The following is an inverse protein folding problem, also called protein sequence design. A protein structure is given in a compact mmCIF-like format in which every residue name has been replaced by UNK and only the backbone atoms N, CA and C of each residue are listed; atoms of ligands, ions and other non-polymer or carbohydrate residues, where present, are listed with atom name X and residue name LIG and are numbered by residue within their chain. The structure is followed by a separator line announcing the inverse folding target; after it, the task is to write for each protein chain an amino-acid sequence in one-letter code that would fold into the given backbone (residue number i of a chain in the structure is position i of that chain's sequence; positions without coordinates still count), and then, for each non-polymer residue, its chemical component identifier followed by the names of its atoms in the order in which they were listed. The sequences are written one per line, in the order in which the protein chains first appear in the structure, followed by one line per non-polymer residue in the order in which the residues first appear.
data_IF_293685766230
#
_entry.id   IF_293685766230
#
_cell.length_a   1.000
_cell.length_b   1.000
_cell.length_c   1.000
_cell.angle_alpha   90.00
_cell.angle_beta   90.00
_cell.angle_gamma   90.00
#
_symmetry.space_group_name_H-M   'P 1'
#
loop_
_entity.id
_entity.type
_entity.pdbx_description
1 polymer ?
#
# COMPACT_ATOMS: atom_id res chain seq x y z
N UNK A 1 -0.19 27.21 5.65
CA UNK A 1 -1.21 26.86 3.80
C UNK A 1 -0.75 27.37 3.15
N UNK A 2 -1.89 28.71 3.07
CA UNK A 2 -1.67 29.88 2.09
C UNK A 2 -0.16 30.41 1.43
N UNK A 3 0.47 30.41 2.58
CA UNK A 3 1.73 31.23 1.96
C UNK A 3 2.63 30.04 1.52
N UNK A 4 2.67 28.94 1.51
CA UNK A 4 3.42 28.07 0.44
C UNK A 4 3.13 27.79 -0.90
N UNK A 5 1.84 28.18 -1.07
CA UNK A 5 0.61 27.59 -2.26
C UNK A 5 1.46 29.05 -3.12
N UNK A 6 0.76 30.59 -2.27
CA UNK A 6 1.77 31.86 -2.92
C UNK A 6 3.08 31.39 -3.39
N UNK A 7 4.11 30.69 -2.63
CA UNK A 7 5.30 31.14 -3.07
C UNK A 7 5.44 29.98 -4.54
N UNK A 8 4.38 28.99 -4.25
CA UNK A 8 4.29 27.76 -5.79
C UNK A 8 3.99 28.23 -6.81
N UNK A 9 2.71 29.41 -7.18
CA UNK A 9 2.23 30.21 -8.07
C UNK A 9 3.34 31.04 -8.60
N UNK A 10 4.20 32.13 -7.98
CA UNK A 10 4.75 32.79 -8.27
C UNK A 10 6.25 32.36 -8.82
N UNK A 11 6.64 31.29 -8.32
CA UNK A 11 7.84 30.38 -8.60
C UNK A 11 7.26 29.77 -10.09
N UNK A 12 5.80 29.16 -10.54
CA UNK A 12 5.60 28.53 -11.71
C UNK A 12 5.01 30.10 -12.66
N UNK A 13 5.05 31.19 -12.28
CA UNK A 13 3.93 32.06 -13.16
C UNK A 13 4.53 31.99 -14.66
N UNK A 14 5.71 31.89 -14.91
CA UNK A 14 5.68 31.81 -16.34
C UNK A 14 5.07 30.50 -17.06
N UNK A 15 5.19 29.53 -16.27
CA UNK A 15 4.32 27.99 -17.15
C UNK A 15 3.32 28.29 -16.95
N UNK A 16 2.90 28.93 -15.89
CA UNK A 16 1.03 29.28 -15.52
C UNK A 16 0.55 29.74 -16.71
N UNK A 17 1.45 30.69 -17.52
CA UNK A 17 0.96 31.83 -18.28
C UNK A 17 0.61 31.44 -19.68
N UNK A 18 1.44 30.26 -20.12
CA UNK A 18 1.44 29.36 -21.74
C UNK A 18 0.35 28.35 -21.42
N UNK A 19 -0.50 28.22 -20.80
CA UNK A 19 -1.85 27.57 -20.61
C UNK A 19 -3.02 28.16 -20.02
N UNK A 20 -4.27 28.37 -20.79
CA UNK A 20 -5.18 29.04 -19.51
C UNK A 20 -5.87 28.07 -19.09
N UNK A 21 -5.92 26.76 -19.05
CA UNK A 21 -6.45 25.69 -18.69
C UNK A 21 -5.89 25.37 -17.22
N UNK A 22 -4.40 25.67 -16.82
CA UNK A 22 -3.47 25.66 -15.85
C UNK A 22 -4.00 26.77 -15.07
N UNK A 23 -4.51 27.58 -14.83
CA UNK A 23 -4.39 29.06 -14.44
C UNK A 23 -6.29 28.38 -13.65
N UNK A 24 -7.18 27.93 -14.48
CA UNK A 24 -8.35 27.62 -14.22
C UNK A 24 -8.47 26.53 -12.92
N UNK A 25 -6.91 25.47 -13.01
CA UNK A 25 -7.36 24.57 -12.91
C UNK A 25 -6.58 25.14 -11.12
N UNK A 26 -5.78 26.11 -11.24
CA UNK A 26 -5.35 26.33 -9.59
C UNK A 26 -5.99 27.30 -8.72
N UNK A 27 -6.66 28.04 -10.19
CA UNK A 27 -8.22 28.88 -9.25
C UNK A 27 -8.74 27.63 -8.39
N UNK A 28 -9.39 26.94 -8.77
CA UNK A 28 -10.30 25.78 -8.29
C UNK A 28 -9.70 24.97 -7.13
N UNK A 29 -8.20 24.48 -7.01
CA UNK A 29 -7.49 23.76 -5.99
C UNK A 29 -7.49 25.11 -4.99
N UNK A 30 -7.26 26.34 -5.26
CA UNK A 30 -7.49 27.56 -4.33
C UNK A 30 -8.52 27.53 -3.83
N UNK A 31 -9.67 27.70 -4.27
CA UNK A 31 -10.98 27.12 -4.11
C UNK A 31 -11.24 26.55 -2.98
N UNK A 32 -11.18 25.38 -3.11
CA UNK A 32 -11.22 23.93 -2.85
C UNK A 32 -10.56 23.73 -1.33
N UNK A 33 -9.03 24.20 -1.03
CA UNK A 33 -8.41 24.27 -0.54
C UNK A 33 -8.50 24.84 0.57
N UNK A 34 -8.07 26.01 -0.25
CA UNK A 34 -7.98 27.29 0.53
C UNK A 34 -9.01 28.23 0.70
N UNK A 35 -9.94 27.87 0.03
CA UNK A 35 -11.46 28.57 0.93
C UNK A 35 -11.39 30.04 0.03
N UNK A 36 -10.62 29.80 -1.08
CA UNK A 36 -10.71 31.51 -1.98
C UNK A 36 -12.02 31.61 -2.59
N UNK A 37 -12.41 33.02 -2.40
CA UNK A 37 -13.26 33.30 -3.50
C UNK A 37 -13.29 33.53 -4.50
N UNK A 38 -14.65 32.61 -5.44
CA UNK A 38 -14.76 32.47 -6.71
C UNK A 38 -14.12 33.78 -7.62
N UNK A 39 -13.41 33.67 -8.59
CA UNK A 39 -13.49 35.15 -9.08
C UNK A 39 -14.52 35.80 -9.68
N UNK A 40 -15.17 37.10 -9.25
CA UNK A 40 -16.18 37.68 -9.82
C UNK A 40 -16.57 37.92 -10.92
N UNK A 41 -17.25 37.17 -11.99
CA UNK A 41 -17.71 37.53 -13.06
C UNK A 41 -18.10 38.86 -13.43
N UNK A 42 -17.16 39.97 -14.20
CA UNK A 42 -17.37 41.62 -14.36
C UNK A 42 -18.70 41.13 -15.18
N UNK A 43 -19.82 42.07 -14.51
CA UNK A 43 -21.28 41.55 -15.50
C UNK A 43 -20.98 42.10 -16.84
N UNK A 44 -21.21 41.14 -18.23
CA UNK A 44 -21.50 41.63 -18.98
C UNK A 44 -22.39 42.43 -19.80
N UNK A 45 -22.62 43.71 -19.33
CA UNK A 45 -23.77 44.98 -19.28
C UNK A 45 -22.75 46.38 -19.89
N UNK A 46 -23.90 47.12 -20.32
CA UNK A 46 -23.43 48.07 -21.30
C UNK A 46 -22.61 49.38 -19.98
N UNK A 47 -22.28 48.72 -18.92
CA UNK A 47 -21.67 49.28 -17.82
C UNK A 47 -19.89 48.79 -17.71
N UNK A 48 -19.99 47.09 -18.08
CA UNK A 48 -18.75 46.68 -18.12
C UNK A 48 -18.02 46.87 -19.58
N UNK A 49 -18.51 47.26 -20.57
CA UNK A 49 -17.80 47.70 -21.73
C UNK A 49 -17.69 49.13 -21.70
N UNK A 50 -17.80 49.37 -20.91
CA UNK A 50 -17.52 51.36 -20.90
C UNK A 50 -15.88 50.98 -19.89
N UNK A 51 -15.96 50.30 -18.90
CA UNK A 51 -14.60 49.97 -17.79
C UNK A 51 -13.74 49.00 -18.93
N UNK A 52 -13.93 48.49 -20.00
CA UNK A 52 -13.19 47.37 -21.11
C UNK A 52 -12.71 48.76 -21.71
N UNK A 53 -13.38 49.72 -22.42
CA UNK A 53 -12.86 50.63 -23.30
C UNK A 53 -12.11 51.45 -22.29
N UNK A 54 -11.47 51.23 -21.15
CA UNK A 54 -10.70 52.56 -20.97
C UNK A 54 -9.57 51.81 -20.56
N UNK A 55 -9.53 50.31 -20.96
CA UNK A 55 -8.37 49.82 -20.99
C UNK A 55 -7.88 48.43 -21.78
N UNK A 56 -8.22 49.17 -23.31
CA UNK A 56 -7.53 48.55 -24.24
C UNK A 56 -7.01 49.07 -25.44
N UNK A 57 -5.78 49.40 -25.82
CA UNK A 57 -5.19 49.91 -27.26
C UNK A 57 -5.15 48.52 -27.62
N UNK A 58 -5.31 48.64 -29.33
CA UNK A 58 -5.73 47.57 -30.07
C UNK A 58 -5.21 47.07 -30.99
N UNK A 59 -5.64 45.31 -31.06
CA UNK A 59 -5.51 45.17 -32.36
C UNK A 59 -6.32 43.38 -32.19
N UNK A 60 -7.09 44.02 -33.29
CA UNK A 60 -7.46 42.82 -34.32
C UNK A 60 -8.00 41.35 -34.40
N UNK A 61 -9.27 41.75 -34.43
CA UNK A 61 -10.29 40.75 -35.19
C UNK A 61 -9.88 39.45 -35.78
N UNK A 62 -10.75 38.15 -35.36
CA UNK A 62 -11.84 37.84 -35.82
C UNK A 62 -12.34 36.41 -35.95
N UNK A 63 -13.97 36.38 -35.63
CA UNK A 63 -14.22 35.02 -35.86
C UNK A 63 -15.63 34.43 -34.69
N UNK A 64 -16.99 34.36 -35.66
CA UNK A 64 -17.68 34.31 -35.31
C UNK A 64 -18.45 32.38 -34.12
N UNK A 65 -19.05 32.54 -33.14
CA UNK A 65 -19.89 31.66 -32.42
C UNK A 65 -21.52 32.03 -32.35
N UNK A 66 -22.28 30.97 -32.97
CA UNK A 66 -23.47 31.12 -32.69
C UNK A 66 -24.14 30.73 -31.16
N UNK A 67 -24.66 31.18 -31.13
CA UNK A 67 -25.87 30.85 -29.67
C UNK A 67 -26.10 30.00 -29.87
N UNK A 68 -26.49 28.60 -28.73
CA UNK A 68 -27.55 27.92 -28.16
C UNK A 68 -27.44 28.25 -26.92
N UNK A 69 -28.63 28.57 -26.23
CA UNK A 69 -29.21 28.53 -24.97
C UNK A 69 -29.57 26.91 -24.61
N UNK A 70 -29.22 26.24 -23.74
CA UNK A 70 -29.42 24.90 -23.06
C UNK A 70 -30.28 25.03 -21.48
N UNK A 71 -31.32 25.06 -21.90
CA UNK A 71 -32.47 25.27 -20.49
C UNK A 71 -31.93 24.55 -18.51
N UNK A 72 -31.55 25.30 -17.83
CA UNK A 72 -31.26 24.89 -16.52
C UNK A 72 -32.74 23.99 -15.86
N UNK A 73 -32.37 22.72 -16.00
CA UNK A 73 -33.03 22.24 -14.96
C UNK A 73 -32.27 20.63 -15.21
N UNK A 74 -31.10 20.27 -14.55
CA UNK A 74 -31.38 19.24 -13.73
C UNK A 74 -30.20 19.36 -12.81
N UNK A 75 -30.21 19.53 -11.23
CA UNK A 75 -29.06 19.56 -10.56
C UNK A 75 -28.24 18.00 -10.56
N UNK A 76 -26.99 18.27 -11.92
CA UNK A 76 -26.12 16.85 -11.73
C UNK A 76 -25.50 16.51 -11.00
N UNK A 77 -25.17 16.32 -9.85
CA UNK A 77 -24.52 15.94 -8.96
C UNK A 77 -23.41 14.79 -10.00
N UNK A 78 -22.27 15.99 -9.85
CA UNK A 78 -21.55 14.62 -10.37
C UNK A 78 -20.28 14.24 -9.01
N UNK A 79 -20.85 12.74 -9.08
CA UNK A 79 -19.79 12.18 -7.79
C UNK A 79 -18.45 12.19 -8.15
N UNK A 80 -17.89 12.21 -7.18
CA UNK A 80 -16.13 12.21 -7.24
C UNK A 80 -16.37 10.25 -7.93
N UNK A 81 -15.92 9.81 -8.57
CA UNK A 81 -15.94 8.47 -9.34
C UNK A 81 -17.26 7.88 -10.04
N UNK A 82 -17.26 7.60 -11.18
CA UNK A 82 -18.41 6.91 -11.98
C UNK A 82 -17.76 5.68 -11.60
N UNK A 83 -18.38 5.11 -10.49
CA UNK A 83 -18.33 3.80 -10.03
C UNK A 83 -18.38 3.02 -10.63
N UNK A 84 -17.62 2.36 -11.86
CA UNK A 84 -17.69 0.69 -11.97
C UNK A 84 -17.93 0.11 -10.86
N UNK A 85 -18.98 -0.16 -10.04
CA UNK A 85 -18.70 -1.29 -9.05
C UNK A 85 -18.01 -2.33 -9.27
N UNK A 86 -16.77 -3.10 -8.63
CA UNK A 86 -16.38 -4.10 -9.05
C UNK A 86 -17.22 -5.52 -8.83
N UNK A 87 -17.07 -5.97 -9.87
CA UNK A 87 -18.35 -7.22 -9.64
C UNK A 87 -17.15 -8.12 -9.06
N UNK A 88 -18.22 -8.21 -7.65
CA UNK A 88 -17.70 -9.73 -7.17
C UNK A 88 -17.99 -11.14 -8.00
N UNK A 89 -16.97 -11.66 -8.54
CA UNK A 89 -17.75 -12.25 -9.36
C UNK A 89 -18.73 -13.80 -9.29
N UNK A 90 -19.87 -13.84 -9.67
CA UNK A 90 -21.14 -15.17 -9.89
C UNK A 90 -21.42 -15.47 -11.14
N UNK A 91 -20.49 -16.74 -11.43
CA UNK A 91 -21.08 -17.27 -12.39
C UNK A 91 -22.69 -17.55 -11.91
N UNK A 92 -23.41 -17.82 -13.21
CA UNK A 92 -25.04 -17.83 -13.07
C UNK A 92 -25.56 -18.93 -12.43
N UNK A 93 -26.16 -18.89 -11.21
CA UNK A 93 -27.21 -19.70 -10.84
C UNK A 93 -28.22 -18.30 -9.98
N UNK A 94 -29.11 -18.59 -9.91
CA UNK A 94 -29.91 -17.48 -9.54
C UNK A 94 -30.98 -18.56 -7.86
N UNK A 95 -30.01 -18.44 -7.16
CA UNK A 95 -30.65 -18.44 -5.42
C UNK A 95 -29.91 -17.44 -4.79
N UNK A 96 -30.68 -16.40 -4.09
CA UNK A 96 -29.75 -15.55 -3.54
C UNK A 96 -29.85 -15.84 -2.16
N UNK A 97 -28.15 -16.15 -2.41
CA UNK A 97 -27.56 -16.73 -0.95
C UNK A 97 -26.87 -15.62 -0.88
N UNK A 98 -27.16 -14.50 0.69
CA UNK A 98 -26.29 -13.88 1.25
C UNK A 98 -25.32 -14.35 0.63
N UNK A 99 -24.15 -13.26 0.08
CA UNK A 99 -22.80 -13.48 -0.34
C UNK A 99 -22.53 -12.90 1.01
N UNK A 100 -21.60 -14.43 1.98
CA UNK A 100 -21.01 -14.26 3.23
C UNK A 100 -19.29 -13.60 2.87
N UNK A 101 -19.45 -12.36 3.03
CA UNK A 101 -18.57 -12.12 2.89
C UNK A 101 -17.28 -12.57 3.62
N UNK A 102 -16.19 -13.46 2.86
CA UNK A 102 -15.58 -14.06 3.65
C UNK A 102 -14.79 -13.42 4.49
N UNK A 103 -14.88 -14.03 5.63
CA UNK A 103 -14.30 -13.39 7.29
C UNK A 103 -13.13 -14.03 6.89
N UNK A 104 -12.23 -12.68 6.73
CA UNK A 104 -10.60 -12.43 6.75
C UNK A 104 -9.89 -13.31 7.96
N UNK A 105 -8.66 -13.32 7.41
CA UNK A 105 -7.92 -14.18 8.43
C UNK A 105 -7.09 -13.37 9.73
N UNK A 106 -7.47 -13.50 10.42
CA UNK A 106 -7.11 -13.38 12.45
C UNK A 106 -5.59 -13.58 12.61
N UNK A 107 -4.88 -12.66 13.77
CA UNK A 107 -4.31 -13.17 14.14
C UNK A 107 -4.68 -14.35 15.09
N UNK A 108 -3.53 -15.96 15.28
CA UNK A 108 -3.22 -16.98 15.83
C UNK A 108 -4.25 -17.99 14.91
N UNK A 109 -5.11 -17.35 13.85
CA UNK A 109 -5.31 -18.69 12.75
C UNK A 109 -4.47 -19.32 12.23
N UNK A 110 -5.12 -20.55 12.24
CA UNK A 110 -4.29 -21.86 10.94
C UNK A 110 -4.48 -20.97 9.85
N UNK A 111 -3.49 -20.68 8.90
CA UNK A 111 -2.98 -20.40 8.07
C UNK A 111 -4.13 -21.13 7.08
N UNK A 112 -4.46 -21.01 5.94
CA UNK A 112 -5.19 -22.21 5.26
C UNK A 112 -4.17 -22.69 3.92
N UNK A 113 -3.61 -24.06 4.00
CA UNK A 113 -3.27 -25.09 3.26
C UNK A 113 -4.11 -25.01 2.00
N UNK A 114 -3.32 -24.76 0.81
CA UNK A 114 -3.46 -24.52 -0.59
C UNK A 114 -2.62 -24.66 -1.29
N UNK A 115 -3.37 -24.98 -2.46
CA UNK A 115 -2.67 -25.13 -3.70
C UNK A 115 -2.40 -24.40 -4.71
N UNK A 116 -1.43 -24.29 -5.27
CA UNK A 116 -1.51 -22.53 -6.21
C UNK A 116 -0.36 -23.12 -7.13
N UNK A 117 -0.76 -22.41 -8.20
CA UNK A 117 0.09 -22.60 -9.46
C UNK A 117 1.16 -21.21 -9.32
N UNK A 118 2.60 -21.27 -9.63
CA UNK A 118 3.29 -19.56 -9.66
C UNK A 118 4.08 -19.83 -10.60
N UNK A 119 5.28 -18.34 -10.54
CA UNK A 119 5.63 -18.33 -11.53
C UNK A 119 6.94 -19.30 -11.39
N UNK A 120 7.15 -19.88 -10.52
CA UNK A 120 8.45 -21.22 -10.09
C UNK A 120 7.83 -22.27 -11.20
N UNK A 121 6.62 -22.71 -9.78
CA UNK A 121 6.44 -24.33 -10.16
C UNK A 121 5.20 -24.42 -9.15
N UNK A 122 4.51 -25.40 -9.61
CA UNK A 122 3.08 -25.83 -8.84
C UNK A 122 3.27 -26.26 -7.13
N UNK A 123 2.61 -25.44 -6.18
CA UNK A 123 2.95 -25.93 -4.24
C UNK A 123 1.49 -26.81 -4.61
N UNK A 124 1.79 -27.86 -4.18
CA UNK A 124 0.46 -29.03 -3.89
C UNK A 124 0.38 -28.65 -2.52
N UNK A 125 0.94 -27.96 -1.48
CA UNK A 125 0.60 -27.87 -0.08
C UNK A 125 1.44 -26.92 0.32
N UNK A 126 0.51 -25.77 0.88
CA UNK A 126 1.27 -24.11 1.21
C UNK A 126 1.71 -24.38 2.50
N UNK A 127 1.40 -25.20 3.00
CA UNK A 127 2.60 -25.38 4.46
C UNK A 127 3.55 -26.52 4.29
N UNK A 128 3.54 -27.06 3.52
CA UNK A 128 5.01 -28.47 3.04
C UNK A 128 5.75 -27.04 2.37
N UNK A 129 5.70 -26.36 1.45
CA UNK A 129 6.46 -24.80 1.08
C UNK A 129 6.71 -24.39 1.78
N UNK A 130 5.83 -24.15 3.15
CA UNK A 130 6.57 -23.23 3.77
C UNK A 130 7.48 -24.03 4.44
N UNK A 131 7.36 -25.41 4.87
CA UNK A 131 8.16 -26.29 5.52
C UNK A 131 7.67 -26.35 7.17
N UNK A 132 8.88 -26.96 8.04
CA UNK A 132 8.93 -27.09 9.06
C UNK A 132 9.29 -25.88 9.89
N UNK A 133 10.32 -25.55 9.48
CA UNK A 133 10.78 -24.61 11.07
C UNK A 133 11.28 -23.31 10.05
N UNK A 134 10.45 -23.05 8.98
CA UNK A 134 10.92 -21.44 7.98
C UNK A 134 9.50 -20.83 8.62
N UNK A 135 9.67 -19.64 8.93
CA UNK A 135 8.76 -18.49 8.51
C UNK A 135 8.48 -18.01 6.89
N UNK A 136 7.00 -17.51 7.02
CA UNK A 136 6.66 -17.16 5.33
C UNK A 136 6.09 -16.17 5.36
N UNK A 137 6.23 -14.97 4.51
CA UNK A 137 5.64 -14.03 4.24
C UNK A 137 4.66 -14.00 2.53
N UNK A 138 3.32 -14.12 2.90
CA UNK A 138 2.73 -13.78 1.76
C UNK A 138 2.30 -12.60 1.35
N UNK A 139 3.00 -11.72 0.47
CA UNK A 139 2.58 -10.44 -0.16
C UNK A 139 1.44 -10.13 -1.52
N UNK A 140 0.96 -9.53 -1.45
CA UNK A 140 -0.33 -9.42 -2.37
C UNK A 140 -0.03 -8.22 -3.34
N UNK A 141 -0.23 -7.82 -4.72
CA UNK A 141 0.15 -6.87 -5.16
C UNK A 141 -1.24 -6.79 -6.14
N UNK A 142 -1.60 -5.42 -6.59
CA UNK A 142 -2.92 -5.07 -7.41
C UNK A 142 -2.73 -5.82 -8.90
N UNK A 143 -1.82 -5.62 -9.10
CA UNK A 143 -1.59 -6.00 -10.57
C UNK A 143 0.38 -5.84 -11.31
N UNK A 144 0.57 -6.85 -12.22
CA UNK A 144 1.42 -6.53 -12.84
C UNK A 144 1.76 -5.42 -14.06
N UNK A 145 2.90 -4.62 -13.87
CA UNK A 145 3.05 -3.88 -14.93
C UNK A 145 2.55 -3.01 -14.55
N UNK A 146 2.72 -2.55 -13.23
CA UNK A 146 2.02 -1.65 -12.62
C UNK A 146 3.58 -0.75 -11.74
N UNK A 147 3.54 0.67 -11.58
CA UNK A 147 4.44 1.20 -11.12
C UNK A 147 4.76 1.06 -10.00
N UNK A 148 3.70 1.36 -9.04
CA UNK A 148 4.41 0.77 -7.63
C UNK A 148 4.53 -0.56 -7.37
N UNK A 149 4.06 -1.33 -7.95
CA UNK A 149 4.10 -2.83 -7.60
C UNK A 149 5.64 -3.14 -8.13
N UNK A 150 6.13 -2.94 -9.59
CA UNK A 150 7.21 -2.94 -9.78
C UNK A 150 7.90 -1.95 -8.46
N UNK A 151 7.90 -0.81 -8.51
CA UNK A 151 8.83 -0.62 -6.99
C UNK A 151 9.21 -1.62 -6.47
N UNK A 152 7.94 -1.93 -5.74
CA UNK A 152 8.35 -2.67 -4.24
C UNK A 152 9.20 -4.10 -3.90
N UNK A 153 8.31 -4.89 -5.55
CA UNK A 153 8.85 -5.81 -5.90
C UNK A 153 10.08 -6.13 -6.20
N UNK A 154 11.20 -4.60 -6.87
CA UNK A 154 12.19 -4.26 -7.02
C UNK A 154 13.17 -4.60 -5.63
N UNK A 155 12.40 -3.74 -4.53
CA UNK A 155 12.88 -2.97 -3.43
C UNK A 155 13.23 -4.99 -2.19
N UNK A 156 11.92 -5.74 -2.70
CA UNK A 156 12.10 -6.84 -1.94
C UNK A 156 13.02 -7.82 -2.85
N UNK A 157 13.46 -8.04 -3.86
CA UNK A 157 14.68 -8.15 -4.57
C UNK A 157 15.63 -8.38 -4.03
N UNK A 158 16.30 -7.13 -4.29
CA UNK A 158 17.54 -6.55 -2.57
C UNK A 158 17.30 -6.85 -1.34
N UNK A 159 15.80 -7.12 -1.35
CA UNK A 159 15.77 -7.36 0.33
C UNK A 159 15.99 -8.65 0.87
N UNK A 160 16.09 -9.60 -0.31
CA UNK A 160 16.22 -11.29 -0.08
C UNK A 160 16.53 -11.61 0.76
N UNK A 161 18.09 -11.81 0.22
CA UNK A 161 18.93 -11.70 1.37
C UNK A 161 18.76 -11.97 2.64
N UNK A 162 18.26 -10.71 3.49
CA UNK A 162 18.21 -10.35 4.76
C UNK A 162 16.91 -10.94 5.27
N UNK A 163 15.59 -11.57 4.34
CA UNK A 163 14.41 -12.48 4.73
C UNK A 163 15.20 -13.82 4.93
N UNK A 164 16.02 -14.05 4.24
CA UNK A 164 16.59 -15.93 3.96
C UNK A 164 17.08 -16.18 5.01
N UNK A 165 18.51 -14.67 5.52
CA UNK A 165 19.09 -15.10 6.88
C UNK A 165 18.14 -15.08 7.98
N UNK A 166 16.88 -14.80 8.18
CA UNK A 166 16.37 -14.85 8.99
C UNK A 166 15.16 -16.12 9.35
N UNK A 167 15.45 -17.01 8.23
CA UNK A 167 14.84 -18.26 7.61
C UNK A 167 13.46 -17.61 7.46
N UNK A 168 13.45 -16.89 6.65
CA UNK A 168 11.99 -16.50 6.32
C UNK A 168 11.93 -16.31 4.90
N UNK A 169 10.69 -17.03 4.19
CA UNK A 169 10.39 -17.47 2.96
C UNK A 169 9.42 -16.35 2.27
N UNK A 170 9.68 -15.92 1.28
CA UNK A 170 8.67 -14.78 0.31
C UNK A 170 8.16 -15.36 -0.91
N UNK A 171 6.73 -15.11 -1.00
CA UNK A 171 6.04 -15.53 -2.02
C UNK A 171 4.64 -14.14 -2.48
N UNK A 172 5.15 -13.97 -3.66
CA UNK A 172 3.98 -13.10 -3.98
C UNK A 172 2.82 -13.40 -4.50
N UNK A 173 2.04 -12.48 -4.46
CA UNK A 173 0.12 -13.05 -4.91
C UNK A 173 0.17 -11.63 -6.01
N UNK A 174 -0.69 -12.44 -7.05
CA UNK A 174 -1.31 -11.40 -8.20
C UNK A 174 -2.74 -12.25 -8.65
N UNK A 175 -3.72 -11.43 -9.36
CA UNK A 175 -4.39 -11.93 -10.11
C UNK A 175 -4.31 -12.14 -11.82
N UNK A 176 -3.42 -11.82 -11.84
CA UNK A 176 -2.69 -12.39 -12.99
C UNK A 176 -1.95 -13.36 -13.11
N UNK A 177 -1.77 -13.98 -14.59
CA UNK A 177 -1.71 -15.22 -14.67
C UNK A 177 0.38 -15.60 -14.95
N UNK A 178 0.25 -16.64 -14.81
CA UNK A 178 1.96 -17.17 -14.76
C UNK A 178 3.01 -16.97 -15.82
N UNK A 179 2.28 -16.62 -16.78
CA UNK A 179 2.71 -16.16 -17.89
C UNK A 179 3.23 -14.72 -18.00
N UNK A 180 2.40 -13.60 -17.46
CA UNK A 180 2.43 -12.79 -17.08
C UNK A 180 3.33 -12.19 -15.76
N UNK A 181 3.57 -13.31 -14.95
CA UNK A 181 4.40 -12.70 -13.52
C UNK A 181 6.44 -13.13 -14.24
N UNK A 182 5.89 -14.34 -14.88
CA UNK A 182 7.56 -14.79 -16.00
C UNK A 182 8.22 -13.75 -16.78
N UNK A 183 7.14 -12.62 -17.33
CA UNK A 183 7.62 -11.78 -18.33
C UNK A 183 7.78 -10.74 -17.42
N UNK A 184 7.13 -9.93 -16.38
CA UNK A 184 7.05 -8.70 -15.57
C UNK A 184 8.55 -8.94 -14.74
N UNK A 185 8.59 -10.54 -14.58
CA UNK A 185 10.28 -10.79 -13.76
C UNK A 185 11.31 -10.05 -14.46
N UNK A 186 11.50 -9.77 -15.44
CA UNK A 186 12.56 -8.96 -16.19
C UNK A 186 12.59 -7.62 -16.13
N UNK A 187 11.64 -6.82 -15.80
CA UNK A 187 11.43 -5.05 -15.51
C UNK A 187 11.83 -5.25 -14.24
N UNK A 188 10.91 -6.41 -13.11
CA UNK A 188 11.27 -5.88 -11.44
C UNK A 188 12.92 -6.29 -11.11
N UNK A 189 13.83 -7.30 -11.94
CA UNK A 189 14.96 -7.26 -11.97
C UNK A 189 15.98 -6.31 -12.77
N UNK A 190 15.40 -5.67 -13.52
CA UNK A 190 16.42 -4.59 -14.46
C UNK A 190 15.88 -3.41 -13.61
N UNK A 191 14.88 -3.11 -12.97
CA UNK A 191 14.80 -1.84 -11.77
C UNK A 191 15.50 -1.96 -10.80
N UNK A 192 15.49 -3.33 -10.10
CA UNK A 192 16.66 -3.60 -9.24
C UNK A 192 17.77 -3.22 -9.26
N UNK A 193 18.59 -3.78 -10.48
CA UNK A 193 19.92 -3.64 -10.95
C UNK A 193 20.01 -2.15 -11.00
N UNK A 194 19.32 -0.92 -11.48
CA UNK A 194 19.06 0.07 -11.86
C UNK A 194 19.09 0.88 -10.56
N UNK A 195 18.55 0.50 -9.94
CA UNK A 195 18.13 1.35 -8.56
C UNK A 195 19.37 1.11 -7.39
N UNK A 196 20.11 -0.59 -6.93
CA UNK A 196 20.83 -0.81 -6.06
C UNK A 196 22.02 -1.65 -6.50
N UNK A 197 22.07 -1.25 -8.32
CA UNK A 197 23.82 -1.55 -8.66
C UNK A 197 23.49 -3.55 -9.18
N UNK A 198 24.39 -4.10 -9.52
CA UNK A 198 24.59 -5.51 -10.00
C UNK A 198 25.21 -5.81 -8.58
N UNK A 199 24.84 -6.62 -7.41
CA UNK A 199 25.58 -6.93 -6.95
C UNK A 199 25.19 -8.76 -7.07
N UNK A 200 26.35 -9.85 -6.58
CA UNK A 200 25.85 -11.18 -6.53
C UNK A 200 24.72 -11.42 -5.85
N UNK A 201 24.20 -10.56 -4.45
CA UNK A 201 23.20 -10.89 -3.66
C UNK A 201 22.11 -10.21 -4.04
N UNK A 202 21.50 -9.05 -5.29
CA UNK A 202 20.27 -8.97 -5.78
C UNK A 202 19.95 -9.90 -6.87
N UNK A 203 20.42 -10.54 -7.71
CA UNK A 203 19.77 -11.18 -9.18
C UNK A 203 21.16 -12.38 -9.45
N UNK A 204 21.27 -13.31 -8.63
CA UNK A 204 21.73 -14.65 -9.55
C UNK A 204 20.52 -15.44 -10.63
N UNK A 205 21.08 -14.68 -12.03
CA UNK A 205 20.33 -14.57 -12.89
C UNK A 205 18.86 -13.84 -13.25
N UNK A 206 18.28 -14.38 -14.12
CA UNK A 206 16.78 -13.76 -14.65
C UNK A 206 16.06 -14.34 -13.96
N UNK A 207 16.05 -14.42 -12.28
CA UNK A 207 14.83 -15.17 -11.58
C UNK A 207 14.34 -14.37 -10.79
N UNK A 208 13.56 -14.70 -10.50
CA UNK A 208 13.11 -13.68 -9.17
C UNK A 208 13.51 -14.73 -7.85
N UNK A 209 13.77 -14.20 -6.62
CA UNK A 209 14.56 -15.05 -5.86
C UNK A 209 12.97 -15.64 -4.80
N UNK A 210 12.04 -15.78 -5.08
CA UNK A 210 10.83 -15.91 -4.84
C UNK A 210 9.13 -16.14 -6.09
N UNK A 211 8.93 -16.90 -5.44
CA UNK A 211 7.41 -17.23 -6.60
C UNK A 211 6.84 -16.30 -6.62
N UNK A 212 5.90 -16.24 -7.66
CA UNK A 212 4.24 -15.32 -7.88
C UNK A 212 3.78 -16.24 -7.86
N UNK A 213 2.22 -16.30 -7.12
CA UNK A 213 1.02 -17.00 -7.35
C UNK A 213 0.18 -16.61 -7.55
N UNK A 214 -0.47 -17.29 -9.22
CA UNK A 214 -1.50 -16.57 -10.10
C UNK A 214 -2.47 -17.24 -9.44
N UNK A 215 -3.57 -16.39 -8.81
CA UNK A 215 -5.11 -16.30 -8.27
C UNK A 215 -5.92 -15.65 -9.35
N UNK A 216 -5.80 -16.10 -10.37
CA UNK A 216 -6.96 -15.58 -11.66
C UNK A 216 -8.04 -16.21 -11.21
N UNK A 217 -8.83 -17.09 -10.62
CA UNK A 217 -10.18 -17.37 -10.40
C UNK A 217 -10.37 -16.15 -8.98
N UNK A 218 -9.11 -15.63 -8.43
CA UNK A 218 -9.74 -14.44 -7.03
C UNK A 218 -10.09 -15.91 -5.90
N UNK A 219 -10.07 -16.76 -5.90
CA UNK A 219 -10.38 -17.68 -4.61
C UNK A 219 -9.58 -17.71 -3.41
N UNK A 220 -8.07 -17.58 -3.45
CA UNK A 220 -7.24 -17.50 -2.55
C UNK A 220 -7.65 -15.88 -2.31
N UNK A 221 -7.33 -14.67 -3.05
CA UNK A 221 -7.47 -13.18 -2.39
C UNK A 221 -9.00 -13.15 -1.66
N UNK A 222 -10.08 -13.77 -2.78
CA UNK A 222 -11.31 -13.61 -1.82
C UNK A 222 -11.62 -14.61 -0.23
N UNK A 223 -11.10 -15.63 0.12
CA UNK A 223 -10.47 -16.46 0.77
C UNK A 223 -10.02 -15.83 1.91
N UNK A 224 -8.59 -14.97 1.66
CA UNK A 224 -7.72 -14.35 2.44
C UNK A 224 -8.38 -13.11 2.71
N UNK A 225 -9.07 -12.40 2.03
CA UNK A 225 -9.38 -11.03 2.89
C UNK A 225 -9.01 -9.92 1.79
N UNK A 226 -8.27 -9.98 0.69
CA UNK A 226 -6.89 -9.25 0.12
C UNK A 226 -7.42 -8.15 -1.17
N UNK A 227 -8.96 -8.22 -1.21
CA UNK A 227 -9.92 -7.40 -2.62
C UNK A 227 -9.63 -6.39 -2.30
N UNK A 228 -9.36 -5.04 -3.30
CA UNK A 228 -9.17 -4.03 -3.24
C UNK A 228 -10.54 -3.47 -3.46
N UNK A 229 -11.14 -2.27 -2.58
CA UNK A 229 -12.30 -2.05 -3.28
C UNK A 229 -12.58 -0.98 -4.46
N UNK A 230 -11.61 -0.67 -5.20
CA UNK A 230 -11.55 0.89 -5.48
C UNK A 230 -10.75 0.20 -7.16
N UNK A 231 -9.81 -1.20 -6.60
CA UNK A 231 -9.24 -1.40 -8.19
C UNK A 231 -9.68 -2.63 -8.75
N UNK A 232 -9.60 -2.53 -9.77
CA UNK A 232 -10.26 -3.77 -11.28
C UNK A 232 -9.77 -3.55 -11.81
N UNK A 233 -9.61 -5.16 -12.81
CA UNK A 233 -9.21 -5.58 -14.28
C UNK A 233 -10.04 -4.89 -15.35
N UNK A 234 -9.78 -4.89 -17.06
CA UNK A 234 -10.45 -4.64 -17.65
C UNK A 234 -11.80 -5.36 -18.15
N UNK A 235 -12.27 -6.09 -17.02
CA UNK A 235 -13.44 -6.86 -16.90
C UNK A 235 -14.59 -6.38 -15.78
N UNK A 236 -13.88 -5.26 -14.96
CA UNK A 236 -14.49 -5.26 -13.73
C UNK A 236 -14.41 -6.14 -12.67
N UNK A 237 -13.40 -7.22 -12.79
CA UNK A 237 -13.10 -7.76 -11.73
C UNK A 237 -12.80 -6.96 -10.80
N UNK A 238 -12.26 -7.57 -9.33
CA UNK A 238 -11.68 -6.75 -8.12
C UNK A 238 -10.62 -7.62 -8.05
N UNK A 239 -9.20 -6.74 -8.14
CA UNK A 239 -7.76 -7.07 -7.69
C UNK A 239 -7.53 -6.74 -6.53
N UNK A 240 -6.71 -7.26 -6.51
CA UNK A 240 -6.35 -7.57 -4.41
C UNK A 240 -5.82 -6.00 -4.49
N UNK A 241 -5.65 -5.81 -3.31
CA UNK A 241 -4.61 -4.40 -2.41
C UNK A 241 -3.35 -5.15 -2.15
N UNK A 242 -2.35 -4.21 -0.97
CA UNK A 242 -1.41 -4.26 -1.03
C UNK A 242 -1.57 -4.90 0.64
N UNK A 243 -2.04 -6.11 0.42
CA UNK A 243 -1.95 -7.50 1.99
C UNK A 243 -0.75 -7.91 2.07
N UNK A 244 -0.35 -7.93 3.45
CA UNK A 244 0.64 -8.70 3.73
C UNK A 244 0.34 -9.41 4.90
N UNK A 245 0.94 -10.62 4.84
CA UNK A 245 0.69 -12.10 5.81
C UNK A 245 2.26 -12.89 6.32
N UNK A 246 2.33 -12.75 7.63
CA UNK A 246 3.72 -13.05 8.33
C UNK A 246 3.02 -14.19 8.75
N UNK A 247 3.26 -15.54 8.42
CA UNK A 247 2.96 -16.96 9.21
C UNK A 247 4.48 -17.23 9.83
N UNK A 248 3.85 -17.97 10.89
CA UNK A 248 4.82 -18.50 11.75
C UNK A 248 4.86 -19.78 11.53
N UNK A 249 6.27 -20.72 11.81
CA UNK A 249 6.41 -22.07 11.91
C UNK A 249 5.77 -23.19 11.78
N UNK A 250 4.73 -23.03 12.93
CA UNK A 250 3.23 -23.91 13.60
C UNK A 250 2.14 -23.18 12.46
N UNK A 251 2.18 -22.20 11.30
CA UNK A 251 1.70 -22.15 10.25
C UNK A 251 0.59 -21.17 10.89
N UNK A 252 0.50 -20.42 11.69
CA UNK A 252 -0.79 -19.53 11.96
C UNK A 252 -0.03 -18.25 11.63
N UNK A 253 -1.13 -17.44 11.69
CA UNK A 253 -0.95 -15.72 11.47
C UNK A 253 -0.53 -15.32 12.49
N UNK A 254 0.89 -14.54 12.34
CA UNK A 254 1.17 -13.48 13.51
C UNK A 254 1.22 -12.17 12.99
N UNK A 255 1.03 -11.60 12.05
CA UNK A 255 0.99 -10.56 11.58
C UNK A 255 -0.06 -10.46 10.27
N UNK A 256 -0.30 -9.08 9.89
CA UNK A 256 -1.42 -8.95 8.68
C UNK A 256 -0.81 -6.75 8.48
N UNK A 257 -0.75 -6.74 7.27
CA UNK A 257 -0.75 -5.17 6.93
C UNK A 257 -2.02 -5.40 5.60
N UNK A 258 -2.68 -4.41 5.31
CA UNK A 258 -3.66 -4.06 4.55
C UNK A 258 -3.33 -2.82 3.75
N UNK A 259 -3.00 -2.24 3.06
CA UNK A 259 -2.36 -0.74 2.24
C UNK A 259 -3.23 -1.29 0.83
N UNK A 260 -3.91 0.04 0.38
CA UNK A 260 -4.59 0.18 -0.83
C UNK A 260 -3.39 0.04 -1.60
N UNK A 261 -4.21 -0.18 -2.58
CA UNK A 261 -3.13 -0.09 -4.15
C UNK A 261 -2.33 1.56 -4.35
N UNK A 262 -2.90 2.86 -3.86
CA UNK A 262 -1.92 3.85 -3.88
C UNK A 262 -1.24 4.17 -2.81
N UNK A 263 -0.78 2.92 -1.83
CA UNK A 263 0.24 3.30 -1.07
C UNK A 263 1.25 2.63 -1.10
N UNK A 264 2.36 2.41 -1.32
CA UNK A 264 3.76 1.37 -1.96
C UNK A 264 4.25 1.21 0.31
N UNK A 265 4.00 0.35 0.01
CA UNK A 265 4.48 -0.29 1.53
C UNK A 265 6.24 -0.18 1.98
N UNK A 266 6.35 0.14 3.55
CA UNK A 266 7.63 0.39 4.01
C UNK A 266 8.20 -1.10 4.14
N UNK A 267 9.24 -1.89 3.48
CA UNK A 267 9.95 -3.23 3.64
C UNK A 267 11.14 -3.25 4.64
N UNK A 268 11.52 -1.57 5.17
CA UNK A 268 12.25 -1.81 6.20
C UNK A 268 10.97 -1.99 7.60
N UNK A 269 10.39 -1.53 7.67
CA UNK A 269 9.20 -1.91 8.07
C UNK A 269 8.86 -3.48 8.60
N UNK A 270 9.16 -4.30 7.34
CA UNK A 270 8.73 -5.62 7.28
C UNK A 270 9.70 -6.05 7.76
N UNK A 271 11.17 -5.92 8.01
CA UNK A 271 11.94 -6.74 7.98
C UNK A 271 12.20 -6.25 9.71
N UNK A 272 11.96 -5.30 10.39
CA UNK A 272 11.91 -4.98 11.81
C UNK A 272 10.90 -5.44 12.41
N UNK A 273 9.72 -5.58 12.19
CA UNK A 273 8.71 -6.77 12.64
C UNK A 273 8.86 -8.07 12.38
N UNK A 274 9.74 -8.38 11.85
CA UNK A 274 10.00 -10.08 11.63
C UNK A 274 11.05 -9.95 12.84
N UNK A 275 12.12 -9.21 12.64
CA UNK A 275 13.26 -9.31 14.04
C UNK A 275 12.42 -9.30 15.21
N UNK A 276 11.43 -8.56 15.38
CA UNK A 276 10.72 -8.49 16.80
C UNK A 276 9.77 -9.37 17.04
N UNK A 277 9.36 -10.49 15.90
CA UNK A 277 8.07 -11.46 16.29
C UNK A 277 8.93 -12.83 16.45
N UNK A 278 10.27 -12.82 15.87
CA UNK A 278 11.50 -14.27 16.12
C UNK A 278 11.74 -13.58 17.25
N UNK A 279 12.31 -12.43 18.11
CA UNK A 279 12.65 -12.32 19.19
C UNK A 279 11.53 -12.52 20.01
N UNK A 280 10.53 -12.12 20.13
CA UNK A 280 9.23 -12.07 21.12
C UNK A 280 8.23 -13.50 21.20
N UNK A 281 9.01 -14.42 20.05
CA UNK A 281 8.51 -15.89 19.99
C UNK A 281 9.65 -16.98 20.97
N UNK A 282 10.95 -16.32 21.06
CA UNK A 282 11.93 -16.93 21.57
C UNK A 282 12.39 -16.78 23.51
N UNK A 283 11.72 -15.28 23.60
CA UNK A 283 12.30 -14.44 24.92
C UNK A 283 10.82 -13.81 25.39
N UNK A 284 10.91 -13.61 26.64
CA UNK A 284 10.08 -13.53 27.14
C UNK A 284 9.92 -11.91 27.62
N UNK A 285 10.06 -10.71 26.05
CA UNK A 285 9.83 -9.67 26.12
C UNK A 285 8.64 -9.30 25.30
N UNK A 286 8.93 -8.10 25.05
CA UNK A 286 7.75 -7.86 24.07
C UNK A 286 8.62 -6.17 23.30
N UNK A 287 8.78 -5.73 22.27
CA UNK A 287 9.39 -4.49 21.97
C UNK A 287 8.71 -3.36 22.05
N UNK A 288 9.14 -2.17 22.30
CA UNK A 288 8.12 -0.91 22.68
C UNK A 288 7.89 -0.33 20.88
N UNK A 289 7.03 0.97 21.11
CA UNK A 289 6.86 1.69 20.19
C UNK A 289 8.44 1.91 19.64
N UNK A 290 8.22 2.29 18.10
CA UNK A 290 9.38 2.32 17.11
C UNK A 290 10.77 1.85 17.64
N UNK A 291 10.83 0.84 18.43
CA UNK A 291 11.79 -0.40 18.62
C UNK A 291 12.91 -0.77 17.73
N UNK A 292 13.98 -0.39 16.89
CA UNK A 292 14.77 -1.21 16.52
C UNK A 292 15.72 -2.27 16.89
N UNK A 293 16.19 -3.08 16.14
CA UNK A 293 17.22 -4.53 16.46
C UNK A 293 18.26 -4.18 16.78
N UNK A 294 18.76 -4.53 18.53
CA UNK A 294 19.28 -4.19 19.28
C UNK A 294 19.31 -3.00 20.46
N UNK A 295 18.11 -2.76 20.08
CA UNK A 295 16.86 -1.47 21.16
C UNK A 295 16.92 -2.59 22.54
N UNK A 296 16.37 -1.50 23.72
CA UNK A 296 16.05 -2.60 24.80
C UNK A 296 14.32 -2.77 24.51
N UNK A 297 14.21 -4.10 25.40
CA UNK A 297 13.32 -4.40 25.18
C UNK A 297 11.93 -3.87 26.50
N UNK A 298 10.95 -4.59 26.46
CA UNK A 298 9.72 -4.27 27.74
C UNK A 298 9.36 -6.10 28.27
N UNK A 299 10.04 -6.23 29.31
CA UNK A 299 9.33 -7.66 30.04
C UNK A 299 7.85 -7.53 30.05
N UNK A 300 7.74 -8.80 29.66
CA UNK A 300 6.12 -9.22 29.55
C UNK A 300 5.75 -9.05 30.93
N UNK A 301 4.38 -8.66 31.25
CA UNK A 301 3.52 -8.52 32.22
C UNK A 301 3.36 -9.66 32.95
N UNK A 302 3.25 -10.69 32.07
CA UNK A 302 3.32 -11.85 32.84
C UNK A 302 3.97 -13.09 33.84
N UNK A 303 5.83 -12.04 34.13
CA UNK A 303 6.67 -12.67 35.07
C UNK A 303 6.68 -11.83 35.97
N UNK A 304 7.09 -12.27 36.92
CA UNK A 304 7.09 -11.25 38.35
C UNK A 304 8.60 -11.04 38.54
N UNK A 305 9.31 -10.42 39.16
CA UNK A 305 10.33 -9.52 39.46
C UNK A 305 11.77 -10.64 39.34
N UNK A 306 11.47 -11.61 40.26
CA UNK A 306 12.32 -13.11 40.36
C UNK A 306 12.43 -13.60 39.08
N UNK A 307 11.42 -14.11 38.30
CA UNK A 307 11.34 -15.00 37.23
C UNK A 307 12.25 -13.92 36.33
N UNK A 308 11.96 -12.51 35.84
CA UNK A 308 12.64 -11.81 35.30
C UNK A 308 14.35 -11.83 35.23
N UNK A 309 14.73 -11.26 36.84
CA UNK A 309 15.98 -11.36 36.86
C UNK A 309 16.56 -12.85 36.99
N UNK A 310 15.53 -13.54 36.86
CA UNK A 310 16.43 -15.17 36.64
C UNK A 310 16.68 -15.30 35.07
N UNK A 311 15.93 -14.66 34.52
CA UNK A 311 15.61 -14.53 32.79
C UNK A 311 17.19 -13.93 32.30
N UNK A 312 16.48 -12.77 32.72
CA UNK A 312 17.45 -11.58 31.93
C UNK A 312 18.46 -10.56 33.00
N UNK A 313 18.93 -11.32 34.27
CA UNK A 313 19.92 -10.94 35.04
C UNK A 313 19.47 -9.70 36.59
N UNK A 314 20.37 -8.97 36.72
CA UNK A 314 19.75 -7.83 37.48
C UNK A 314 19.98 -6.50 37.62
N UNK A 315 19.92 -6.59 35.98
CA UNK A 315 19.78 -5.03 35.31
C UNK A 315 18.25 -4.77 34.82
N UNK A 316 17.43 -5.17 35.06
CA UNK A 316 16.03 -4.51 34.78
C UNK A 316 16.06 -3.30 35.25
N UNK A 317 15.53 -2.43 34.75
CA UNK A 317 15.48 -0.84 34.75
C UNK A 317 13.48 -0.66 34.95
N UNK A 318 13.22 -0.79 36.18
CA UNK A 318 11.72 -0.38 36.16
C UNK A 318 12.10 0.98 36.46
N UNK A 319 10.85 1.39 35.19
CA UNK A 319 10.46 2.82 35.41
C UNK A 319 9.23 2.93 36.35
N UNK A 320 9.53 4.03 37.06
CA UNK A 320 8.36 4.74 38.34
C UNK A 320 7.83 5.29 37.64
N UNK A 321 5.85 5.13 37.95
CA UNK A 321 5.01 6.02 37.22
C UNK A 321 4.25 6.41 37.92
N UNK A 322 3.50 7.46 37.99
CA UNK A 322 2.20 7.97 38.73
C UNK A 322 1.08 7.12 39.64
N UNK A 323 0.97 6.25 38.81
CA UNK A 323 0.35 4.88 39.78
C UNK A 323 0.24 4.05 40.00
N UNK A 324 1.68 4.63 40.20
CA UNK A 324 3.05 2.88 41.72
C UNK A 324 2.78 2.35 41.14
N UNK A 325 2.33 1.71 40.07
CA UNK A 325 2.47 0.05 39.48
C UNK A 325 3.96 0.13 38.70
N UNK A 326 3.97 -1.76 38.98
CA UNK A 326 5.79 -1.51 38.40
C UNK A 326 5.41 -2.24 36.85
N UNK A 327 5.02 -1.96 36.09
CA UNK A 327 4.68 -2.62 34.60
C UNK A 327 5.61 -2.40 33.87
N UNK A 328 6.05 -1.16 33.78
CA UNK A 328 6.98 -0.65 32.66
C UNK A 328 8.20 -1.19 33.04
N UNK A 329 8.39 -2.50 32.70
CA UNK A 329 10.02 -2.82 33.42
C UNK A 329 11.10 -2.99 31.92
N UNK A 330 12.00 -2.16 31.95
CA UNK A 330 12.89 -2.13 30.35
C UNK A 330 13.99 -2.95 30.79
N UNK A 331 14.63 -4.32 29.73
CA UNK A 331 15.69 -4.46 29.69
C UNK A 331 16.22 -4.41 28.34
N UNK A 332 18.18 -5.01 28.71
CA UNK A 332 18.74 -4.66 27.41
C UNK A 332 18.14 -5.73 26.60
N UNK A 333 18.81 -5.55 25.05
CA UNK A 333 18.06 -6.54 23.86
C UNK A 333 18.56 -7.97 24.49
N UNK A 334 17.76 -8.81 25.12
CA UNK A 334 17.94 -10.23 24.94
C UNK A 334 19.30 -10.63 23.88
N UNK A 335 20.33 -11.63 24.08
CA UNK A 335 20.96 -11.92 23.15
C UNK A 335 20.56 -13.65 22.96
#
# INVERSE_FOLDING_TARGET
QITYFSVLIDQYESEISHDPEYKQLLDRIGQIYMGLPQPQAVPSGFLGNMIKGLLRSPENESGTAEEFEIDSEEMLYIPLSSKTECLAGTSKSRTAGRLTMSKGILLGDKFPDFQAETSESFISSFHDWIGKDSWAILFSHPRDFTPVCTTELARLVQLEPEFTKRNVKLIGLSCDSVQSHRKWADDIIELCRMKFGDSDTCCSGNKLPFPIIADDDRSLASKLGMMDPDECDEKGAALTARCLFIIGPEKTLKLSILYPATTGRNFDEILRVVDSLQLTATKLVATPVDWQNGDDCVVVPTIDDNEAKKLFGEKINTVELPSGKRYLRMVEHPK
#
